data_IF_612780359232
#
_entry.id   IF_612780359232
#
_cell.length_a   1.000
_cell.length_b   1.000
_cell.length_c   1.000
_cell.angle_alpha   90.00
_cell.angle_beta   90.00
_cell.angle_gamma   90.00
#
_symmetry.space_group_name_H-M   'P 1'
#
loop_
_entity.id
_entity.type
_entity.pdbx_description
1 polymer ?
#
# COMPACT_ATOMS: atom_id res chain seq x y z
N UNK A 1 -0.80 -20.97 2.49
CA UNK A 1 -1.72 -19.44 3.91
C UNK A 1 -3.61 -19.35 3.63
N UNK A 2 -4.29 -19.04 4.75
CA UNK A 2 -5.31 -19.21 4.88
C UNK A 2 -6.21 -17.64 4.90
N UNK A 3 -7.30 -17.63 4.67
CA UNK A 3 -7.54 -15.90 4.41
C UNK A 3 -7.49 -15.17 6.02
N UNK A 4 -7.43 -16.07 7.10
CA UNK A 4 -7.62 -15.37 8.37
C UNK A 4 -6.10 -15.06 8.40
N UNK A 5 -5.34 -15.80 8.05
CA UNK A 5 -4.05 -15.13 8.41
C UNK A 5 -3.50 -14.57 7.26
N UNK A 6 -3.87 -14.50 6.02
CA UNK A 6 -4.05 -13.25 4.95
C UNK A 6 -4.16 -11.98 5.70
N UNK A 7 -5.86 -11.79 6.19
CA UNK A 7 -6.00 -11.02 6.82
C UNK A 7 -5.14 -10.35 7.99
N UNK A 8 -4.97 -10.93 8.67
CA UNK A 8 -3.77 -10.35 9.81
C UNK A 8 -2.53 -10.22 9.42
N UNK A 9 -2.09 -10.34 8.79
CA UNK A 9 -0.97 -9.64 7.89
C UNK A 9 -0.99 -8.65 7.22
N UNK A 10 -2.08 -8.38 6.21
CA UNK A 10 -2.49 -7.43 5.68
C UNK A 10 -2.70 -6.38 7.06
N UNK A 11 -3.38 -6.41 7.52
CA UNK A 11 -3.65 -5.77 9.08
C UNK A 11 -2.58 -5.15 9.46
N UNK A 12 -1.40 -5.65 9.51
CA UNK A 12 -0.01 -5.65 9.78
C UNK A 12 0.49 -4.53 9.41
N UNK A 13 0.62 -4.83 7.64
CA UNK A 13 0.89 -3.87 7.09
C UNK A 13 0.57 -2.64 6.87
N UNK A 14 -0.72 -2.54 7.21
CA UNK A 14 -1.54 -1.24 6.82
C UNK A 14 -1.42 -0.58 8.14
N UNK A 15 -1.04 -0.93 9.51
CA UNK A 15 -0.77 -0.45 10.52
C UNK A 15 0.73 0.12 10.15
N UNK A 16 1.72 -0.09 9.98
CA UNK A 16 3.68 0.02 9.54
C UNK A 16 3.06 1.45 8.58
N UNK A 17 2.56 0.87 7.36
CA UNK A 17 2.32 2.00 6.35
C UNK A 17 1.49 3.36 7.03
N UNK A 18 0.23 3.33 8.26
CA UNK A 18 0.23 4.47 8.53
C UNK A 18 1.24 5.19 9.49
N UNK A 19 1.97 4.81 10.11
CA UNK A 19 3.23 5.28 10.62
C UNK A 19 4.34 6.49 9.45
N UNK A 20 3.75 6.11 8.08
CA UNK A 20 4.41 6.76 7.08
C UNK A 20 3.78 7.24 5.88
N UNK A 21 2.41 7.47 6.32
CA UNK A 21 1.59 7.50 5.07
C UNK A 21 0.18 7.86 5.92
N UNK A 22 0.01 8.99 5.95
CA UNK A 22 -1.81 9.36 6.37
C UNK A 22 -2.83 8.53 5.61
N UNK A 23 -3.47 7.40 5.49
CA UNK A 23 -4.81 6.93 4.38
C UNK A 23 -6.02 6.85 4.93
N UNK A 24 -6.82 6.70 4.23
CA UNK A 24 -8.61 6.79 5.02
C UNK A 24 -8.83 5.58 5.28
N UNK A 25 -8.33 4.80 4.24
CA UNK A 25 -9.04 3.21 4.25
C UNK A 25 -7.93 2.43 3.61
N UNK A 26 -7.79 0.86 3.71
CA UNK A 26 -6.75 0.24 3.48
C UNK A 26 -7.98 -1.21 2.79
N UNK A 27 -8.01 -1.62 1.67
CA UNK A 27 -8.43 -2.61 1.33
C UNK A 27 -7.68 -4.16 0.97
N UNK A 28 -7.93 -4.87 1.30
CA UNK A 28 -7.17 -6.30 1.28
C UNK A 28 -7.78 -6.97 -0.29
N UNK A 29 -7.13 -7.08 -1.39
CA UNK A 29 -7.57 -7.38 -2.74
C UNK A 29 -6.78 -9.17 -2.87
N UNK A 30 -7.30 -9.49 -4.10
CA UNK A 30 -6.87 -10.49 -4.67
C UNK A 30 -6.91 -11.58 -4.17
N UNK A 31 -6.60 -12.99 -4.14
CA UNK A 31 -6.89 -14.51 -4.17
C UNK A 31 -7.55 -14.31 -2.70
N UNK A 32 -7.17 -13.70 -1.99
CA UNK A 32 -7.26 -13.94 -0.45
C UNK A 32 -8.86 -13.22 -0.25
N UNK A 33 -8.94 -12.38 -0.67
CA UNK A 33 -10.40 -11.81 -0.70
C UNK A 33 -11.15 -12.55 -1.18
N UNK A 34 -11.02 -12.95 -2.65
CA UNK A 34 -12.23 -13.93 -3.80
C UNK A 34 -12.20 -15.30 -2.80
N UNK A 35 -11.47 -15.92 -2.15
CA UNK A 35 -11.32 -16.80 -1.82
C UNK A 35 -11.32 -18.58 -2.62
N UNK A 36 -10.29 -17.97 -3.15
CA UNK A 36 -9.80 -18.73 -4.56
C UNK A 36 -7.87 -18.86 -4.24
N UNK A 37 -7.34 -18.61 -3.41
CA UNK A 37 -6.08 -18.32 -2.99
C UNK A 37 -5.34 -20.04 -2.89
N UNK A 38 -4.00 -19.64 -3.62
CA UNK A 38 -3.23 -21.42 -3.97
C UNK A 38 -1.68 -20.60 -3.20
N UNK A 39 -1.03 -21.65 -3.09
CA UNK A 39 0.47 -21.74 -2.69
C UNK A 39 1.30 -20.56 -3.17
N UNK A 40 1.01 -20.38 -4.37
CA UNK A 40 1.87 -19.23 -5.05
C UNK A 40 1.08 -17.72 -5.20
N UNK A 41 0.09 -18.01 -4.22
CA UNK A 41 -0.87 -16.20 -4.13
C UNK A 41 -0.33 -15.28 -3.03
N UNK A 42 -0.51 -14.02 -3.48
CA UNK A 42 0.40 -13.30 -2.81
C UNK A 42 -0.82 -12.15 -2.00
N UNK A 43 -0.06 -11.56 -0.98
CA UNK A 43 -1.44 -10.51 -0.62
C UNK A 43 -0.86 -9.32 -1.09
N UNK A 44 -2.10 -8.50 -1.95
CA UNK A 44 -2.41 -7.48 -2.39
C UNK A 44 -3.16 -6.52 -1.46
N UNK A 45 -2.61 -5.27 -1.06
CA UNK A 45 -3.26 -4.24 -0.41
C UNK A 45 -3.31 -2.86 -1.14
N UNK A 46 -4.23 -2.14 -1.38
CA UNK A 46 -4.95 -0.75 -1.70
C UNK A 46 -4.51 0.06 -0.64
N UNK A 47 -4.60 1.28 -0.62
CA UNK A 47 -4.65 2.46 -0.02
C UNK A 47 -5.49 3.46 -0.17
N UNK A 48 -6.55 4.15 0.00
CA UNK A 48 -6.84 5.24 -0.17
C UNK A 48 -6.64 6.50 0.45
N UNK A 49 -5.83 7.18 -0.04
CA UNK A 49 -5.39 8.37 0.27
C UNK A 49 -6.28 9.96 0.09
N UNK A 50 -6.39 10.63 0.68
CA UNK A 50 -6.74 12.21 -0.08
C UNK A 50 -6.12 12.98 -0.61
N UNK A 51 -4.84 12.86 -0.48
CA UNK A 51 -3.48 13.37 -1.13
C UNK A 51 -2.78 12.56 -1.39
N UNK A 52 -1.97 12.12 -2.84
CA UNK A 52 -1.04 11.39 -2.68
C UNK A 52 0.25 13.37 -2.80
N UNK A 53 0.61 13.68 -1.53
CA UNK A 53 1.35 14.67 -1.38
C UNK A 53 2.84 14.26 -1.91
N UNK A 54 3.18 14.02 -2.75
CA UNK A 54 4.17 13.43 -3.09
C UNK A 54 5.38 14.47 -2.78
N UNK A 55 5.26 14.95 -1.68
CA UNK A 55 6.79 15.30 -0.51
C UNK A 55 6.57 14.76 0.29
N UNK A 56 7.32 13.15 0.14
CA UNK A 56 8.25 13.53 1.44
C UNK A 56 10.22 13.84 0.44
N UNK A 57 9.87 15.12 1.13
CA UNK A 57 10.88 15.39 1.02
C UNK A 57 11.75 15.01 1.77
N UNK A 58 13.15 13.70 1.34
CA UNK A 58 14.04 14.02 2.23
C UNK A 58 14.74 15.05 2.14
N UNK A 59 15.77 15.57 3.24
CA UNK A 59 16.28 16.60 4.01
C UNK A 59 17.49 17.08 2.51
N UNK A 60 17.23 16.65 1.32
CA UNK A 60 18.86 16.55 0.51
C UNK A 60 18.12 16.52 -0.79
N UNK A 61 17.27 17.14 -1.06
CA UNK A 61 17.58 18.00 -2.67
C UNK A 61 16.61 19.19 -3.25
N UNK A 62 17.89 19.84 -3.62
CA UNK A 62 17.93 21.27 -3.79
C UNK A 62 17.94 21.32 -5.63
N UNK A 63 16.79 21.24 -6.28
CA UNK A 63 16.51 21.90 -7.48
C UNK A 63 15.26 21.68 -8.27
N UNK A 64 14.67 22.70 -8.69
CA UNK A 64 13.72 23.06 -9.98
C UNK A 64 12.40 22.12 -10.17
N UNK A 65 11.13 22.49 -10.65
CA UNK A 65 10.62 21.95 -12.00
C UNK A 65 9.78 21.51 -12.07
N UNK A 66 8.54 21.41 -11.51
CA UNK A 66 7.03 20.89 -12.20
C UNK A 66 7.47 19.97 -13.48
N UNK A 67 6.40 18.25 -12.72
CA UNK A 67 5.49 17.92 -13.12
C UNK A 67 4.85 17.37 -12.55
N UNK A 68 2.97 16.73 -12.47
CA UNK A 68 1.72 16.60 -11.91
C UNK A 68 1.95 15.21 -12.03
N UNK A 69 1.96 14.51 -11.37
CA UNK A 69 1.68 13.01 -11.42
C UNK A 69 1.77 12.43 -9.80
N UNK A 70 0.89 12.00 -9.03
CA UNK A 70 0.93 10.69 -8.91
C UNK A 70 -0.33 9.70 -8.27
N UNK A 71 -0.17 8.73 -9.02
CA UNK A 71 -0.62 7.31 -8.45
C UNK A 71 0.32 6.77 -7.73
N UNK A 72 0.24 6.59 -6.61
CA UNK A 72 1.42 6.09 -5.91
C UNK A 72 0.53 4.31 -5.59
N UNK A 73 0.81 4.03 -7.04
CA UNK A 73 0.16 2.00 -6.52
C UNK A 73 1.63 1.32 -5.53
N UNK A 74 1.81 1.73 -4.00
CA UNK A 74 3.32 0.85 -3.69
C UNK A 74 2.27 -0.52 -3.87
N UNK A 75 2.81 -1.41 -4.47
CA UNK A 75 2.81 -2.37 -5.29
C UNK A 75 4.11 -3.42 -4.53
N UNK A 76 3.88 -3.88 -3.24
CA UNK A 76 4.36 -4.52 -2.02
C UNK A 76 4.89 -5.77 -3.29
N UNK A 77 5.89 -6.06 -4.04
CA UNK A 77 6.51 -7.04 -4.68
C UNK A 77 7.29 -7.85 -3.45
N UNK A 78 7.11 -8.97 -2.99
CA UNK A 78 7.61 -10.02 -2.16
C UNK A 78 7.03 -11.06 -2.55
#
# INVERSE_FOLDING_TARGET
MDKREAFKKARRYAKLVKEILPYKKAVLFGSYAYGKPCEYSDIDTGFYLEELDCMQRSKSDTRSGMRRTPVAEIIGHL
#
